data_IF_818399436350
#
_entry.id   IF_818399436350
#
_cell.length_a   1.000
_cell.length_b   1.000
_cell.length_c   1.000
_cell.angle_alpha   90.00
_cell.angle_beta   90.00
_cell.angle_gamma   90.00
#
_symmetry.space_group_name_H-M   'P 1'
#
loop_
_entity.id
_entity.type
_entity.pdbx_description
1 polymer ?
#
# COMPACT_ATOMS: atom_id res chain seq x y z
N UNK A 1 -45.05 -46.08 16.60
CA UNK A 1 -46.47 -46.27 17.34
C UNK A 1 -46.99 -46.19 19.06
N UNK A 2 -47.65 -45.20 19.17
CA UNK A 2 -47.97 -44.88 20.42
C UNK A 2 -48.01 -43.80 21.14
N UNK A 3 -48.25 -42.62 20.83
CA UNK A 3 -48.67 -41.35 21.07
C UNK A 3 -49.67 -41.70 22.37
N UNK A 4 -49.76 -40.55 23.69
CA UNK A 4 -51.01 -40.17 24.54
C UNK A 4 -50.14 -39.09 24.62
N UNK A 5 -50.84 -37.56 25.06
CA UNK A 5 -52.30 -37.14 24.94
C UNK A 5 -52.18 -35.94 25.20
N UNK A 6 -53.14 -34.96 24.40
CA UNK A 6 -53.80 -33.70 24.86
C UNK A 6 -54.78 -33.74 25.62
N UNK A 7 -55.09 -32.56 26.68
CA UNK A 7 -56.26 -31.75 27.14
C UNK A 7 -55.42 -30.14 27.41
N UNK A 8 -56.09 -29.43 26.85
CA UNK A 8 -56.40 -27.95 27.24
C UNK A 8 -57.80 -27.27 27.56
N UNK A 9 -57.67 -26.78 29.02
CA UNK A 9 -58.53 -25.89 29.29
C UNK A 9 -57.86 -24.64 30.40
N UNK A 10 -58.36 -23.37 30.09
CA UNK A 10 -59.19 -22.59 29.51
C UNK A 10 -58.83 -21.07 30.52
N UNK A 11 -59.34 -20.12 29.76
CA UNK A 11 -59.99 -18.63 30.51
C UNK A 11 -58.67 -17.73 30.57
N UNK A 12 -58.86 -16.61 29.83
CA UNK A 12 -58.86 -15.38 30.69
C UNK A 12 -58.86 -14.91 32.10
N UNK A 13 -58.21 -13.57 32.43
CA UNK A 13 -58.69 -12.90 33.23
C UNK A 13 -57.04 -11.21 33.42
N UNK A 14 -57.61 -10.49 33.22
CA UNK A 14 -57.14 -8.87 33.26
C UNK A 14 -56.56 -8.64 34.62
N UNK A 15 -55.37 -7.62 34.76
CA UNK A 15 -55.08 -7.05 35.66
C UNK A 15 -53.73 -6.40 36.01
N UNK A 16 -53.28 -5.32 34.86
CA UNK A 16 -53.00 -3.80 35.56
C UNK A 16 -51.97 -3.99 36.46
N UNK A 17 -50.64 -3.87 36.01
CA UNK A 17 -49.36 -2.71 37.23
C UNK A 17 -48.43 -2.10 36.04
N UNK A 18 -48.25 -1.06 36.65
CA UNK A 18 -47.12 -0.11 36.09
C UNK A 18 -45.59 -0.74 36.51
N UNK A 19 -45.04 0.23 35.27
CA UNK A 19 -43.47 0.52 35.68
C UNK A 19 -42.77 -0.12 35.67
N UNK A 20 -41.21 0.69 34.79
CA UNK A 20 -40.12 0.69 34.96
C UNK A 20 -39.34 0.14 33.30
N UNK A 21 -38.72 0.91 32.47
CA UNK A 21 -37.85 2.00 32.19
C UNK A 21 -36.81 1.62 32.24
N UNK A 22 -36.33 2.43 30.86
CA UNK A 22 -34.82 1.81 29.95
C UNK A 22 -34.48 0.77 29.85
N UNK A 23 -33.76 0.79 28.46
CA UNK A 23 -32.76 1.07 28.05
C UNK A 23 -32.43 1.28 26.22
N UNK A 24 -32.26 1.50 25.36
CA UNK A 24 -31.79 1.30 24.44
C UNK A 24 -31.09 -0.19 24.29
N UNK A 25 -31.29 -0.33 22.17
CA UNK A 25 -30.51 -1.39 21.26
C UNK A 25 -30.66 -1.20 20.17
N UNK A 26 -29.35 -0.51 19.60
CA UNK A 26 -29.72 -0.09 18.09
C UNK A 26 -29.72 -1.10 17.17
N UNK A 27 -30.51 -0.56 16.37
CA UNK A 27 -30.69 -1.37 14.29
C UNK A 27 -31.19 0.37 14.05
N UNK A 28 -30.44 0.62 12.91
CA UNK A 28 -31.29 1.38 12.05
C UNK A 28 -32.04 0.75 11.41
N UNK A 29 -32.56 1.12 11.04
CA UNK A 29 -34.00 0.72 9.95
C UNK A 29 -33.83 1.45 8.69
N UNK A 30 -32.73 0.71 7.98
CA UNK A 30 -32.92 1.28 6.51
C UNK A 30 -34.35 1.02 5.85
N UNK A 31 -35.11 2.02 6.23
CA UNK A 31 -36.70 2.19 4.78
C UNK A 31 -35.96 2.87 3.91
N UNK A 32 -35.65 2.27 3.11
CA UNK A 32 -34.77 3.25 1.54
C UNK A 32 -36.77 3.66 0.66
N UNK A 33 -37.56 3.71 1.02
CA UNK A 33 -38.57 4.29 0.25
C UNK A 33 -38.77 5.92 0.36
N UNK A 34 -38.11 6.87 -0.93
CA UNK A 34 -38.67 8.23 -1.53
C UNK A 34 -37.92 7.74 -2.83
N UNK A 35 -38.59 7.73 -3.53
CA UNK A 35 -38.10 7.57 -4.89
C UNK A 35 -38.46 9.05 -6.33
N UNK A 36 -38.21 10.02 -4.71
CA UNK A 36 -38.39 10.95 -5.39
C UNK A 36 -37.87 12.46 -5.04
N UNK A 37 -36.21 12.39 -5.71
CA UNK A 37 -35.56 13.45 -5.36
C UNK A 37 -34.35 13.88 -6.96
N UNK A 38 -35.36 14.30 -8.00
CA UNK A 38 -35.32 14.65 -9.61
C UNK A 38 -34.36 15.88 -9.56
N UNK A 39 -33.74 16.79 -8.48
CA UNK A 39 -32.90 17.95 -8.93
C UNK A 39 -31.68 17.94 -7.64
N UNK A 40 -30.81 17.01 -8.10
CA UNK A 40 -29.60 17.08 -7.24
C UNK A 40 -28.32 17.69 -7.64
N UNK A 41 -28.93 18.71 -9.02
CA UNK A 41 -27.81 19.64 -9.53
C UNK A 41 -28.12 20.95 -9.44
N UNK A 42 -28.57 21.52 -8.21
CA UNK A 42 -28.45 23.17 -7.95
C UNK A 42 -27.44 24.12 -8.90
N UNK A 43 -27.68 25.29 -9.06
CA UNK A 43 -27.27 25.89 -9.70
C UNK A 43 -25.97 26.59 -9.00
N UNK A 44 -26.21 26.44 -7.33
CA UNK A 44 -25.18 27.07 -6.41
C UNK A 44 -23.98 26.18 -5.75
N UNK A 45 -24.36 25.07 -6.70
CA UNK A 45 -22.61 23.86 -6.20
C UNK A 45 -21.94 24.68 -7.17
N UNK A 46 -22.29 25.24 -8.87
CA UNK A 46 -21.49 25.74 -9.15
C UNK A 46 -20.90 27.08 -8.64
N UNK A 47 -21.35 27.84 -8.08
CA UNK A 47 -20.94 29.37 -7.38
C UNK A 47 -20.34 28.67 -6.26
N UNK A 48 -20.73 27.50 -5.58
CA UNK A 48 -19.49 27.09 -4.79
C UNK A 48 -18.27 26.39 -5.25
N UNK A 49 -18.36 25.94 -6.15
CA UNK A 49 -16.75 25.37 -6.94
C UNK A 49 -16.11 26.31 -7.32
N UNK A 50 -17.16 27.26 -8.27
CA UNK A 50 -15.89 28.58 -8.22
C UNK A 50 -15.93 29.55 -7.30
N UNK A 51 -15.99 29.84 -6.11
CA UNK A 51 -15.65 30.22 -4.71
C UNK A 51 -14.56 29.63 -4.35
N UNK A 52 -14.75 28.18 -4.03
CA UNK A 52 -13.32 27.42 -3.53
C UNK A 52 -12.38 27.38 -4.65
N UNK A 53 -12.49 27.89 -5.88
CA UNK A 53 -11.69 27.64 -7.19
C UNK A 53 -10.78 29.35 -7.08
N UNK A 54 -11.60 30.07 -6.62
CA UNK A 54 -11.18 31.79 -6.24
C UNK A 54 -10.21 31.62 -4.81
N UNK A 55 -10.40 30.89 -3.77
CA UNK A 55 -10.03 30.79 -2.35
C UNK A 55 -8.79 29.61 -2.31
N UNK A 56 -8.92 28.98 -3.67
CA UNK A 56 -7.39 28.16 -3.70
C UNK A 56 -6.67 29.03 -4.75
N UNK A 57 -7.12 30.22 -5.35
CA UNK A 57 -6.15 30.95 -6.22
C UNK A 57 -5.78 32.66 -5.41
N UNK A 58 -6.30 32.57 -4.22
CA UNK A 58 -6.61 34.19 -3.72
C UNK A 58 -5.36 34.68 -2.57
N UNK A 59 -4.88 33.11 -2.01
CA UNK A 59 -3.35 33.73 -1.03
C UNK A 59 -2.24 33.08 -1.27
N UNK A 60 -1.61 33.20 -2.52
CA UNK A 60 -0.26 33.18 -2.19
C UNK A 60 -0.01 33.92 -3.35
N UNK A 61 0.62 35.13 -3.39
CA UNK A 61 1.88 35.71 -3.44
C UNK A 61 2.96 34.59 -3.42
N UNK A 62 3.33 33.58 -4.27
CA UNK A 62 3.84 32.65 -4.20
C UNK A 62 5.22 33.24 -3.40
N UNK A 63 5.62 32.07 -2.28
CA UNK A 63 7.21 32.29 -2.10
C UNK A 63 7.99 31.67 -3.34
N UNK A 64 8.94 32.02 -3.70
CA UNK A 64 9.71 31.76 -5.10
C UNK A 64 9.59 30.23 -4.98
N UNK A 65 9.25 29.62 -6.01
CA UNK A 65 9.30 28.30 -6.15
C UNK A 65 11.08 27.88 -5.78
N UNK A 66 11.39 27.78 -5.13
CA UNK A 66 12.95 27.08 -4.78
C UNK A 66 12.82 26.01 -6.29
N UNK A 67 13.40 26.36 -7.27
CA UNK A 67 13.82 25.58 -8.17
C UNK A 67 15.13 25.05 -8.13
N UNK A 68 15.37 23.80 -7.40
CA UNK A 68 16.61 23.17 -7.19
C UNK A 68 17.34 23.05 -8.59
N UNK A 69 18.88 23.62 -8.62
CA UNK A 69 19.78 22.70 -9.55
C UNK A 69 20.77 22.55 -9.47
N UNK A 70 21.01 21.39 -10.05
CA UNK A 70 21.79 20.18 -9.62
C UNK A 70 23.33 20.25 -10.43
N UNK A 71 24.35 20.41 -9.86
CA UNK A 71 25.60 20.93 -10.74
C UNK A 71 26.34 19.37 -10.81
N UNK A 72 26.30 18.81 -11.55
CA UNK A 72 27.80 17.38 -11.70
C UNK A 72 29.12 17.74 -12.19
N UNK A 73 30.03 17.38 -11.40
CA UNK A 73 31.40 16.94 -12.49
C UNK A 73 31.50 15.47 -12.92
N UNK A 74 31.73 15.87 -13.79
CA UNK A 74 32.12 13.92 -14.52
C UNK A 74 33.65 13.73 -14.71
N UNK A 75 34.56 15.02 -14.62
CA UNK A 75 35.72 14.75 -14.53
C UNK A 75 36.62 14.09 -13.46
N UNK A 76 37.70 13.81 -13.62
CA UNK A 76 38.72 13.30 -12.25
C UNK A 76 38.70 14.41 -11.44
N UNK A 77 39.11 14.27 -10.18
CA UNK A 77 39.66 15.38 -9.16
C UNK A 77 39.45 15.20 -7.56
N UNK A 78 40.08 15.25 -7.10
CA UNK A 78 40.52 14.87 -5.34
C UNK A 78 39.61 16.28 -4.46
N UNK A 79 39.50 17.25 -5.12
CA UNK A 79 38.86 18.23 -4.43
C UNK A 79 37.66 19.25 -5.88
N UNK A 80 37.09 19.05 -5.73
CA UNK A 80 36.10 19.79 -6.70
C UNK A 80 35.44 21.19 -5.71
N UNK A 81 35.81 22.28 -6.29
CA UNK A 81 34.49 23.37 -5.71
C UNK A 81 33.59 24.13 -6.94
N UNK A 82 32.57 24.73 -6.84
CA UNK A 82 31.74 25.54 -7.32
C UNK A 82 31.69 26.87 -6.96
N UNK A 83 31.94 27.80 -8.16
CA UNK A 83 31.95 28.82 -8.04
C UNK A 83 31.23 29.65 -9.08
N UNK A 84 30.73 30.91 -8.97
CA UNK A 84 30.21 31.34 -9.97
C UNK A 84 29.32 32.54 -9.84
N UNK A 85 28.84 33.11 -11.13
CA UNK A 85 28.04 34.88 -10.81
C UNK A 85 26.89 34.53 -9.33
N UNK A 86 25.91 33.68 -9.21
CA UNK A 86 25.33 33.13 -8.23
C UNK A 86 26.16 33.43 -7.16
N UNK A 87 27.12 33.64 -6.53
CA UNK A 87 28.20 33.17 -5.54
C UNK A 87 28.60 34.81 -5.33
N UNK A 88 28.67 35.45 -6.51
CA UNK A 88 29.69 36.99 -6.86
C UNK A 88 30.97 36.22 -6.62
N UNK A 89 31.54 34.82 -6.92
CA UNK A 89 32.89 34.36 -7.19
C UNK A 89 33.06 34.44 -5.88
N UNK A 90 32.74 34.91 -4.73
CA UNK A 90 33.42 35.33 -3.30
C UNK A 90 33.92 34.13 -2.52
N UNK A 91 32.80 32.75 -2.76
CA UNK A 91 33.39 31.66 -2.15
C UNK A 91 33.13 30.10 -3.06
N UNK A 92 34.08 29.50 -2.79
CA UNK A 92 34.17 27.97 -3.19
C UNK A 92 33.24 26.60 -2.71
N UNK A 93 32.51 26.59 -2.95
CA UNK A 93 31.05 25.60 -2.79
C UNK A 93 32.49 24.26 -2.80
N UNK A 94 32.17 23.49 -1.73
CA UNK A 94 32.25 21.89 -1.58
C UNK A 94 31.82 21.03 -2.70
N UNK A 95 32.18 20.57 -3.64
CA UNK A 95 31.29 19.28 -4.65
C UNK A 95 31.76 17.89 -3.64
N UNK A 96 30.55 17.43 -3.37
CA UNK A 96 30.62 16.02 -2.43
C UNK A 96 30.90 15.45 -3.74
N UNK A 97 31.63 14.28 -3.74
CA UNK A 97 31.69 12.74 -4.54
C UNK A 97 31.15 12.23 -4.34
N UNK A 98 29.97 11.86 -5.07
CA UNK A 98 28.98 10.96 -4.94
C UNK A 98 29.98 9.65 -5.30
N UNK A 99 30.29 8.73 -4.48
CA UNK A 99 30.84 7.53 -4.86
C UNK A 99 29.89 6.82 -5.69
N UNK A 100 30.55 5.88 -6.62
CA UNK A 100 29.94 5.11 -7.63
C UNK A 100 28.73 3.91 -6.63
N UNK A 101 28.33 3.14 -7.04
CA UNK A 101 26.83 2.40 -6.68
C UNK A 101 28.67 1.23 -6.43
N UNK A 102 27.95 0.71 -5.14
CA UNK A 102 29.05 -0.43 -4.91
C UNK A 102 28.76 -1.31 -5.88
N UNK A 103 29.26 -2.76 -6.67
CA UNK A 103 29.15 -3.64 -7.68
C UNK A 103 28.33 -4.62 -6.80
N UNK A 104 27.42 -4.89 -7.68
CA UNK A 104 26.97 -6.24 -7.06
C UNK A 104 27.46 -7.48 -7.09
N UNK A 105 27.41 -8.09 -5.69
CA UNK A 105 27.57 -9.34 -5.29
C UNK A 105 27.01 -10.60 -6.42
N UNK A 106 28.17 -10.93 -6.99
CA UNK A 106 27.85 -11.65 -7.90
C UNK A 106 27.18 -13.08 -7.48
N UNK A 107 26.93 -13.65 -6.61
CA UNK A 107 26.28 -14.35 -5.52
C UNK A 107 24.52 -13.97 -5.28
N UNK A 108 24.48 -12.97 -5.82
CA UNK A 108 23.29 -12.23 -6.11
C UNK A 108 22.58 -12.60 -7.51
N UNK A 109 23.11 -13.39 -8.57
CA UNK A 109 22.54 -13.76 -9.59
C UNK A 109 22.37 -15.16 -9.80
N UNK A 110 22.96 -15.86 -8.58
CA UNK A 110 23.00 -17.47 -8.44
C UNK A 110 21.53 -17.45 -8.01
N UNK A 111 20.32 -17.51 -9.01
CA UNK A 111 18.58 -17.59 -9.00
C UNK A 111 18.55 -19.05 -8.39
N UNK A 112 18.29 -19.39 -7.40
CA UNK A 112 18.09 -21.10 -6.63
C UNK A 112 16.89 -21.68 -7.60
N UNK A 113 15.92 -20.90 -7.70
CA UNK A 113 14.61 -21.36 -8.87
C UNK A 113 15.33 -21.40 -10.31
N UNK A 114 16.35 -21.20 -10.72
CA UNK A 114 16.46 -21.12 -12.28
C UNK A 114 17.69 -22.18 -12.45
N UNK A 115 18.15 -23.54 -11.23
CA UNK A 115 18.57 -24.77 -11.06
C UNK A 115 17.80 -25.63 -11.58
N UNK A 116 18.24 -26.56 -12.74
CA UNK A 116 17.60 -27.36 -12.75
C UNK A 116 18.26 -28.91 -11.32
N UNK A 117 16.98 -29.05 -10.40
CA UNK A 117 16.83 -29.54 -10.05
C UNK A 117 16.59 -31.47 -10.63
N UNK A 118 17.84 -32.93 -10.40
CA UNK A 118 17.53 -34.03 -10.87
C UNK A 118 16.07 -34.56 -11.00
N UNK A 119 15.71 -35.03 -12.06
CA UNK A 119 14.69 -35.90 -12.39
C UNK A 119 13.90 -36.89 -10.95
N UNK A 120 14.99 -37.64 -10.10
CA UNK A 120 14.92 -38.42 -9.33
C UNK A 120 14.14 -37.74 -7.85
N UNK A 121 14.67 -36.04 -7.31
CA UNK A 121 13.82 -35.53 -6.21
C UNK A 121 12.51 -34.92 -6.62
N UNK A 122 12.09 -34.66 -4.87
CA UNK A 122 10.74 -34.13 -5.14
C UNK A 122 10.88 -32.49 -5.57
N UNK A 123 9.99 -32.34 -6.44
CA UNK A 123 10.02 -31.19 -7.53
C UNK A 123 10.34 -30.14 -6.49
N UNK A 124 9.54 -29.99 -4.66
CA UNK A 124 9.45 -29.17 -3.79
C UNK A 124 10.51 -28.70 -3.34
N UNK A 125 11.40 -29.89 -3.51
CA UNK A 125 13.08 -29.77 -2.80
C UNK A 125 13.94 -28.48 -3.66
N UNK A 126 14.34 -27.85 -2.70
CA UNK A 126 15.48 -26.98 -3.26
C UNK A 126 17.19 -26.92 -3.03
N UNK A 127 18.31 -26.93 -3.55
CA UNK A 127 19.53 -27.07 -3.00
C UNK A 127 19.32 -26.40 -1.97
N UNK A 128 20.66 -25.89 -1.22
CA UNK A 128 20.61 -25.15 -0.01
C UNK A 128 21.21 -23.68 -0.56
N UNK A 129 20.23 -22.64 0.00
CA UNK A 129 21.04 -21.37 -1.08
C UNK A 129 22.31 -20.97 0.37
N UNK A 130 22.67 -20.00 -0.45
CA UNK A 130 23.89 -19.34 0.26
C UNK A 130 23.31 -18.05 1.14
N UNK A 131 23.58 -18.23 2.17
CA UNK A 131 23.18 -17.23 3.64
C UNK A 131 22.83 -15.83 3.19
N UNK A 132 24.12 -15.24 1.45
CA UNK A 132 24.44 -14.04 1.38
C UNK A 132 22.56 -13.85 0.10
N UNK A 133 22.27 -14.60 -0.51
CA UNK A 133 20.76 -14.70 -1.41
C UNK A 133 19.88 -14.65 -0.59
N UNK A 134 19.45 -14.61 1.03
CA UNK A 134 18.52 -15.07 1.78
C UNK A 134 17.61 -13.06 1.95
N UNK A 135 16.48 -13.74 1.58
CA UNK A 135 15.77 -11.87 2.09
C UNK A 135 15.79 -11.12 0.97
N UNK A 136 16.28 -11.63 0.20
CA UNK A 136 16.62 -10.72 -1.43
C UNK A 136 15.57 -11.42 -2.08
N UNK A 137 15.06 -10.26 -2.70
CA UNK A 137 13.80 -10.10 -3.57
C UNK A 137 14.18 -10.53 -5.37
N UNK A 138 13.34 -11.60 -6.06
CA UNK A 138 13.56 -11.80 -7.08
C UNK A 138 11.99 -11.86 -7.54
N UNK A 139 12.07 -11.65 -8.92
CA UNK A 139 11.11 -11.20 -9.80
C UNK A 139 11.07 -11.70 -11.27
N UNK A 140 9.97 -12.20 -12.10
CA UNK A 140 10.05 -12.38 -13.05
C UNK A 140 9.34 -11.45 -13.78
N UNK A 141 9.67 -11.42 -15.15
CA UNK A 141 8.87 -10.32 -16.11
C UNK A 141 7.62 -10.48 -15.99
N UNK A 142 6.68 -9.48 -15.76
CA UNK A 142 5.29 -9.83 -15.82
C UNK A 142 4.76 -10.14 -16.90
N UNK A 143 4.02 -10.99 -16.93
CA UNK A 143 3.23 -11.41 -18.17
C UNK A 143 1.69 -11.93 -18.11
N UNK A 144 0.82 -11.72 -19.04
CA UNK A 144 -0.53 -11.94 -19.04
C UNK A 144 -1.45 -11.30 -17.81
N UNK A 145 -0.66 -10.51 -17.17
CA UNK A 145 -1.08 -9.06 -16.53
C UNK A 145 -1.22 -9.70 -15.16
N UNK A 146 0.11 -10.60 -14.50
CA UNK A 146 0.30 -11.31 -13.66
C UNK A 146 1.75 -10.87 -12.90
N UNK A 147 2.02 -10.65 -11.81
CA UNK A 147 3.33 -10.28 -11.33
C UNK A 147 3.78 -11.55 -10.04
N UNK A 148 4.83 -12.02 -10.78
CA UNK A 148 5.33 -13.02 -10.13
C UNK A 148 7.13 -12.43 -9.21
N UNK A 149 6.41 -12.56 -7.68
CA UNK A 149 7.69 -12.38 -6.76
C UNK A 149 8.15 -13.08 -6.00
N UNK A 150 9.06 -13.20 -5.55
CA UNK A 150 9.52 -14.68 -4.79
C UNK A 150 10.99 -14.14 -4.05
N UNK A 151 11.10 -15.01 -2.72
CA UNK A 151 12.43 -14.45 -2.00
C UNK A 151 12.34 -15.74 -1.17
N UNK A 152 13.84 -15.97 -0.74
CA UNK A 152 14.33 -17.44 0.28
C UNK A 152 14.07 -16.67 1.62
N UNK A 153 13.31 -17.51 2.71
CA UNK A 153 13.57 -16.60 4.25
C UNK A 153 13.95 -17.90 5.25
N UNK A 154 14.48 -17.80 6.17
CA UNK A 154 15.32 -18.73 7.13
C UNK A 154 14.49 -19.28 7.73
N UNK A 155 13.67 -19.99 8.52
CA UNK A 155 12.95 -20.61 9.43
C UNK A 155 13.92 -21.29 10.37
N UNK A 156 14.18 -20.83 11.33
CA UNK A 156 15.20 -21.94 12.20
C UNK A 156 16.64 -22.26 11.85
N UNK A 157 16.55 -23.45 11.13
CA UNK A 157 17.64 -24.02 10.88
C UNK A 157 16.93 -24.94 8.78
N UNK A 158 16.09 -24.09 8.86
CA UNK A 158 15.57 -24.40 7.80
C UNK A 158 14.91 -23.08 6.58
N UNK A 159 15.00 -23.29 5.25
CA UNK A 159 14.81 -21.99 4.65
C UNK A 159 13.70 -22.36 3.78
N UNK A 160 13.00 -21.61 3.37
CA UNK A 160 11.62 -21.66 2.48
C UNK A 160 11.81 -20.60 1.65
N UNK A 161 11.48 -21.17 0.24
CA UNK A 161 10.81 -19.76 -0.72
C UNK A 161 9.92 -20.05 -1.47
N UNK A 162 9.39 -18.70 -1.26
CA UNK A 162 7.92 -18.25 -1.14
C UNK A 162 7.33 -17.67 -2.73
N UNK A 163 6.47 -18.03 -3.51
CA UNK A 163 6.31 -17.68 -4.50
C UNK A 163 4.88 -16.62 -4.45
N UNK A 164 5.02 -15.42 -4.92
CA UNK A 164 3.54 -14.61 -4.70
C UNK A 164 3.16 -14.25 -5.94
N UNK A 165 2.20 -14.95 -6.56
CA UNK A 165 1.53 -14.58 -8.33
C UNK A 165 -0.30 -13.23 -7.69
N UNK A 166 0.32 -12.16 -8.08
CA UNK A 166 -0.23 -10.95 -8.11
C UNK A 166 -0.93 -10.17 -9.34
N UNK A 167 -2.66 -10.72 -9.65
CA UNK A 167 -2.57 -9.44 -11.01
C UNK A 167 -2.42 -8.13 -10.91
N UNK A 168 -1.85 -7.34 -11.68
CA UNK A 168 -2.06 -5.88 -11.84
C UNK A 168 -3.03 -5.24 -12.06
#
# INVERSE_FOLDING_TARGET
MGNTSSERSGAEKTQRRESRGGKDGARPKILMDSAEDGDIFQTDDAKEFLAWQHDQESDTKGLPEERPTVFRWKGPGKEIYLSGSFNNWSSKIPLNRLRSPPILPPHLLQVLLNKDTGISCDPTLLPEPNHVMLNHLYALSIKDGVMVLSATHRYKKKYVTTLLYKPI
#
